data_IF_447173699185
#
_entry.id   IF_447173699185
#
_cell.length_a   1.000
_cell.length_b   1.000
_cell.length_c   1.000
_cell.angle_alpha   90.00
_cell.angle_beta   90.00
_cell.angle_gamma   90.00
#
_symmetry.space_group_name_H-M   'P 1'
#
loop_
_entity.id
_entity.type
_entity.pdbx_description
1 polymer ?
#
# COMPACT_ATOMS: atom_id res chain seq x y z
N UNK A 1 -49.91 -56.80 33.00
CA UNK A 1 -49.20 -57.65 34.19
C UNK A 1 -48.33 -57.16 34.19
N UNK A 2 -47.76 -56.56 36.22
CA UNK A 2 -47.20 -56.16 36.78
C UNK A 2 -46.36 -54.91 36.73
N UNK A 3 -46.72 -54.40 37.20
CA UNK A 3 -45.50 -53.27 38.26
C UNK A 3 -44.81 -53.14 38.81
N UNK A 4 -43.66 -53.47 39.28
CA UNK A 4 -43.56 -52.46 40.56
C UNK A 4 -42.32 -51.44 40.51
N UNK A 5 -42.49 -50.68 41.22
CA UNK A 5 -41.93 -50.30 42.95
C UNK A 5 -40.90 -49.31 42.69
N UNK A 6 -41.23 -48.26 43.10
CA UNK A 6 -39.80 -46.97 43.67
C UNK A 6 -38.90 -47.79 44.92
N UNK A 7 -37.51 -47.12 44.81
CA UNK A 7 -37.15 -45.83 45.65
C UNK A 7 -35.42 -45.60 45.74
N UNK A 8 -35.03 -44.71 45.89
CA UNK A 8 -34.14 -44.21 46.24
C UNK A 8 -32.50 -44.14 45.66
N UNK A 9 -32.13 -43.62 45.59
CA UNK A 9 -30.60 -43.00 46.12
C UNK A 9 -29.73 -42.46 45.18
N UNK A 10 -29.23 -41.14 45.71
CA UNK A 10 -28.02 -40.38 45.39
C UNK A 10 -27.82 -39.70 44.20
N UNK A 11 -28.14 -38.25 44.03
CA UNK A 11 -26.75 -37.56 43.32
C UNK A 11 -25.90 -38.11 42.67
N UNK A 12 -25.57 -37.34 41.28
CA UNK A 12 -24.94 -36.96 40.49
C UNK A 12 -25.65 -37.24 39.03
N UNK A 13 -24.28 -36.63 38.44
CA UNK A 13 -24.08 -36.46 36.84
C UNK A 13 -25.08 -36.72 35.58
N UNK A 14 -25.07 -35.46 34.80
CA UNK A 14 -25.15 -35.44 33.69
C UNK A 14 -26.01 -36.18 32.80
N UNK A 15 -27.18 -35.59 32.27
CA UNK A 15 -27.49 -35.41 30.95
C UNK A 15 -28.86 -34.73 30.59
N UNK A 16 -29.25 -34.19 29.59
CA UNK A 16 -30.34 -33.71 28.74
C UNK A 16 -30.53 -32.35 28.75
N UNK A 17 -30.11 -31.24 28.75
CA UNK A 17 -30.10 -30.19 28.01
C UNK A 17 -30.36 -29.85 26.93
N UNK A 18 -31.70 -30.33 26.22
CA UNK A 18 -31.98 -30.44 25.31
C UNK A 18 -31.93 -28.82 24.03
N UNK A 19 -30.74 -28.88 23.85
CA UNK A 19 -31.14 -27.65 22.64
C UNK A 19 -30.23 -27.46 22.52
N UNK A 20 -28.92 -28.30 21.33
CA UNK A 20 -27.55 -28.14 20.95
C UNK A 20 -27.62 -27.65 19.52
N UNK A 21 -27.29 -26.12 19.12
CA UNK A 21 -26.91 -25.40 17.75
C UNK A 21 -27.39 -25.74 16.23
N UNK A 22 -27.83 -24.81 16.01
CA UNK A 22 -27.45 -24.75 14.45
C UNK A 22 -27.56 -23.09 14.41
N UNK A 23 -26.19 -22.82 13.85
CA UNK A 23 -26.08 -22.03 12.53
C UNK A 23 -26.10 -20.58 13.21
N UNK A 24 -25.21 -19.50 12.70
CA UNK A 24 -24.06 -18.92 12.08
C UNK A 24 -23.56 -17.80 12.45
N UNK A 25 -22.55 -17.33 12.95
CA UNK A 25 -22.40 -15.63 12.84
C UNK A 25 -22.07 -15.61 11.58
N UNK A 26 -22.22 -14.07 11.12
CA UNK A 26 -21.86 -13.61 10.19
C UNK A 26 -22.51 -12.53 9.39
N UNK A 27 -22.93 -11.68 10.44
CA UNK A 27 -23.76 -10.43 9.86
C UNK A 27 -21.74 -9.78 9.47
N UNK A 28 -21.62 -9.60 8.65
CA UNK A 28 -20.50 -8.70 7.94
C UNK A 28 -21.04 -7.40 8.62
N UNK A 29 -20.42 -6.77 9.04
CA UNK A 29 -20.64 -5.51 9.71
C UNK A 29 -19.64 -4.84 8.55
N UNK A 30 -20.19 -4.50 7.68
CA UNK A 30 -19.72 -3.44 6.89
C UNK A 30 -19.35 -2.13 6.99
N UNK A 31 -18.17 -1.74 7.72
CA UNK A 31 -17.89 -0.42 8.21
C UNK A 31 -17.63 0.61 7.12
N UNK A 32 -18.80 1.24 6.64
CA UNK A 32 -19.16 1.78 5.92
C UNK A 32 -18.39 3.58 6.55
N UNK A 33 -17.94 3.52 5.64
CA UNK A 33 -16.55 5.27 6.14
C UNK A 33 -17.75 5.79 5.52
N UNK A 34 -18.19 6.99 6.89
CA UNK A 34 -18.99 8.22 5.89
C UNK A 34 -18.70 8.97 5.17
N UNK A 35 -17.91 8.46 4.20
CA UNK A 35 -17.05 9.22 2.66
C UNK A 35 -18.19 9.18 1.71
N UNK A 36 -19.11 10.18 1.44
CA UNK A 36 -20.10 9.75 0.40
C UNK A 36 -18.81 9.29 -1.08
N UNK A 37 -19.40 8.85 -2.18
CA UNK A 37 -18.58 8.19 -3.48
C UNK A 37 -18.37 9.46 -4.37
N UNK A 38 -18.44 10.79 -3.87
CA UNK A 38 -17.60 11.99 -4.27
C UNK A 38 -17.01 12.87 -2.79
N UNK A 39 -16.52 12.57 -2.36
CA UNK A 39 -15.74 13.07 -1.16
C UNK A 39 -14.64 13.06 -1.23
N UNK A 40 -13.39 13.65 -1.00
CA UNK A 40 -12.25 14.34 -1.32
C UNK A 40 -11.32 13.31 -0.06
N UNK A 41 -10.95 12.03 -0.72
CA UNK A 41 -9.63 11.75 0.44
C UNK A 41 -9.03 11.93 1.15
N UNK A 42 -8.50 12.17 2.28
CA UNK A 42 -7.35 13.19 2.80
C UNK A 42 -5.93 11.87 2.02
N UNK A 43 -4.94 12.26 1.90
CA UNK A 43 -3.31 11.99 1.53
C UNK A 43 -2.39 11.63 2.75
N UNK A 44 -3.23 11.39 3.73
CA UNK A 44 -2.22 11.34 4.69
C UNK A 44 -2.09 9.01 5.33
N UNK A 45 -2.98 8.77 4.68
CA UNK A 45 -2.58 7.33 5.17
C UNK A 45 -2.36 6.92 3.72
N UNK A 46 -1.32 6.25 3.56
CA UNK A 46 -0.79 5.13 2.76
C UNK A 46 0.13 4.47 3.72
N UNK A 47 0.58 3.42 2.34
CA UNK A 47 1.19 2.40 3.02
C UNK A 47 2.34 1.56 1.49
N UNK A 48 3.55 1.34 1.56
CA UNK A 48 4.34 1.18 0.93
C UNK A 48 4.98 -0.10 1.02
N UNK A 49 5.09 -1.30 -0.47
CA UNK A 49 4.74 -1.99 -0.46
C UNK A 49 6.22 -2.31 -1.82
N UNK A 50 7.35 -3.21 -1.31
CA UNK A 50 8.31 -3.74 -1.94
C UNK A 50 8.64 -5.26 -2.28
N UNK A 51 7.88 -5.69 -3.20
CA UNK A 51 8.23 -7.17 -3.52
C UNK A 51 6.97 -8.10 -2.14
N UNK A 52 5.80 -7.20 -1.77
CA UNK A 52 4.92 -7.38 -1.35
C UNK A 52 5.15 -7.58 0.54
N UNK A 53 6.72 -7.23 0.36
CA UNK A 53 6.97 -6.75 2.04
C UNK A 53 6.64 -5.65 2.51
N UNK A 54 6.23 -4.77 3.30
CA UNK A 54 5.77 -3.37 3.65
C UNK A 54 7.14 -3.05 4.48
N UNK A 55 7.51 -1.98 3.79
CA UNK A 55 9.12 -1.01 3.87
C UNK A 55 8.92 -0.34 5.25
N UNK A 56 7.68 -0.09 5.71
CA UNK A 56 7.34 0.75 7.06
C UNK A 56 6.58 2.09 6.77
N UNK A 57 6.83 3.10 7.68
CA UNK A 57 6.33 4.11 7.35
C UNK A 57 6.79 5.16 6.59
N UNK A 58 6.33 5.98 5.61
CA UNK A 58 7.32 6.79 4.90
C UNK A 58 6.45 8.19 5.07
N UNK A 59 7.32 9.36 5.05
CA UNK A 59 6.56 10.53 5.41
C UNK A 59 5.88 10.93 4.24
N UNK A 60 6.47 10.75 3.50
CA UNK A 60 5.92 11.20 1.55
C UNK A 60 6.32 10.55 0.38
N UNK A 61 5.30 10.21 -0.73
CA UNK A 61 6.15 9.85 -1.69
C UNK A 61 5.32 11.18 -3.30
N UNK A 62 7.01 11.15 -3.34
CA UNK A 62 6.57 12.14 -4.83
C UNK A 62 7.19 11.21 -6.46
N UNK A 63 6.86 11.83 -6.94
CA UNK A 63 6.96 11.61 -8.46
C UNK A 63 6.03 10.83 -9.19
N UNK A 64 4.62 10.32 -8.88
CA UNK A 64 3.80 9.54 -9.38
C UNK A 64 3.31 10.67 -10.76
N UNK A 65 4.04 10.66 -11.36
CA UNK A 65 3.55 11.57 -12.48
C UNK A 65 4.21 10.75 -13.83
N UNK A 66 3.41 10.88 -15.26
CA UNK A 66 3.12 10.42 -16.49
C UNK A 66 2.92 11.23 -17.39
N UNK A 67 4.07 11.68 -17.97
CA UNK A 67 4.25 12.82 -19.24
C UNK A 67 4.07 12.21 -20.54
N UNK A 68 2.62 12.68 -21.40
CA UNK A 68 2.80 12.20 -22.82
C UNK A 68 3.27 13.74 -23.54
N UNK A 69 4.52 13.80 -24.16
CA UNK A 69 4.47 14.90 -25.23
C UNK A 69 3.85 14.98 -26.45
N UNK A 70 2.87 15.91 -26.45
CA UNK A 70 2.15 16.33 -27.91
C UNK A 70 3.16 16.49 -29.05
N UNK A 71 2.97 15.54 -30.23
CA UNK A 71 3.31 16.04 -31.31
C UNK A 71 2.27 16.44 -32.25
N UNK A 72 2.99 18.07 -33.06
CA UNK A 72 1.93 18.51 -33.61
C UNK A 72 2.53 18.31 -35.27
N UNK A 73 1.19 18.35 -35.69
CA UNK A 73 1.21 17.84 -37.22
C UNK A 73 0.81 18.76 -37.97
N UNK A 74 1.34 19.43 -38.60
CA UNK A 74 0.57 20.49 -40.36
C UNK A 74 0.23 20.08 -40.84
N UNK A 75 -1.01 19.73 -41.28
CA UNK A 75 -1.99 19.18 -42.68
C UNK A 75 -1.76 20.60 -43.73
N UNK A 76 -1.06 20.95 -44.91
CA UNK A 76 -1.02 22.06 -45.82
C UNK A 76 -2.26 23.01 -45.85
N UNK A 77 -3.70 22.29 -45.97
CA UNK A 77 -4.67 22.84 -46.10
C UNK A 77 -5.91 23.24 -44.77
N UNK A 78 -5.09 22.68 -43.49
CA UNK A 78 -6.08 23.15 -42.39
C UNK A 78 -4.86 24.44 -41.28
N UNK A 79 -5.73 25.26 -40.77
CA UNK A 79 -5.00 26.54 -39.96
C UNK A 79 -4.61 26.12 -38.57
N UNK A 80 -5.16 24.70 -38.59
CA UNK A 80 -4.76 24.33 -37.01
C UNK A 80 -4.03 22.87 -36.96
N UNK A 81 -3.23 23.04 -36.24
CA UNK A 81 -2.23 22.02 -36.20
C UNK A 81 -2.96 20.88 -35.51
N UNK A 82 -2.86 19.59 -35.26
CA UNK A 82 -3.30 18.24 -35.15
C UNK A 82 -2.37 18.09 -34.25
N UNK A 83 -2.82 17.57 -33.07
CA UNK A 83 -1.83 16.94 -32.24
C UNK A 83 -2.42 15.35 -31.79
N UNK A 84 -1.04 14.59 -31.99
CA UNK A 84 -0.98 13.72 -31.82
C UNK A 84 -0.18 12.95 -30.20
N UNK A 85 -0.39 11.89 -29.70
CA UNK A 85 0.36 11.58 -28.66
C UNK A 85 1.44 11.06 -29.01
N UNK A 86 2.81 11.58 -28.13
CA UNK A 86 4.13 11.03 -28.09
C UNK A 86 4.03 9.62 -27.32
N UNK A 87 5.82 9.74 -27.16
CA UNK A 87 6.02 8.59 -26.28
C UNK A 87 5.60 9.39 -25.05
N UNK A 88 5.03 7.99 -24.14
CA UNK A 88 4.90 8.50 -22.59
C UNK A 88 6.26 8.30 -21.58
N UNK A 89 6.91 9.15 -20.90
CA UNK A 89 7.74 8.94 -20.37
C UNK A 89 6.89 9.27 -18.61
N UNK A 90 7.78 8.44 -17.87
CA UNK A 90 7.40 8.38 -16.48
C UNK A 90 8.40 8.99 -15.76
N UNK A 91 8.06 9.97 -14.77
CA UNK A 91 9.03 10.17 -13.46
C UNK A 91 9.55 8.91 -12.73
N UNK A 92 10.79 9.59 -11.94
CA UNK A 92 11.35 8.77 -10.41
C UNK A 92 10.64 8.93 -9.81
N UNK A 93 10.05 7.98 -9.17
CA UNK A 93 9.81 8.13 -7.68
C UNK A 93 10.70 8.73 -6.64
N UNK A 94 10.02 9.53 -5.75
CA UNK A 94 11.02 9.95 -4.65
C UNK A 94 10.48 9.62 -3.29
N UNK A 95 10.76 8.70 -2.33
CA UNK A 95 10.43 8.86 -1.35
C UNK A 95 11.16 9.38 0.16
N UNK A 96 10.19 10.00 1.13
CA UNK A 96 11.11 10.77 1.92
C UNK A 96 10.79 10.04 3.24
N UNK A 97 11.95 9.22 3.72
CA UNK A 97 11.35 8.42 5.03
C UNK A 97 11.92 9.16 6.07
N UNK A 98 11.58 8.70 7.62
CA UNK A 98 12.34 8.78 8.75
C UNK A 98 13.77 8.09 8.40
N UNK A 99 14.05 8.09 9.72
CA UNK A 99 15.44 6.91 9.90
C UNK A 99 14.65 6.26 10.83
N UNK A 100 15.06 4.73 9.91
CA UNK A 100 14.13 3.42 10.78
C UNK A 100 15.27 2.91 10.61
N UNK A 101 15.63 1.43 11.60
CA UNK A 101 16.68 0.70 12.08
C UNK A 101 16.72 -0.50 10.90
N UNK A 102 15.70 -0.48 10.20
CA UNK A 102 15.67 -1.48 8.49
C UNK A 102 16.36 -1.13 7.87
N UNK A 103 17.37 -2.03 7.72
CA UNK A 103 18.93 -2.35 6.76
C UNK A 103 18.04 -3.27 5.30
N UNK A 104 16.72 -3.28 5.35
CA UNK A 104 16.84 -3.92 3.70
C UNK A 104 16.84 -2.83 2.26
N UNK A 105 16.51 -1.53 2.24
CA UNK A 105 16.38 -0.24 1.30
C UNK A 105 17.75 -0.28 1.31
N UNK A 106 18.84 -0.23 2.46
CA UNK A 106 20.13 0.41 2.72
C UNK A 106 21.03 -0.77 1.58
N UNK A 107 20.77 -2.54 1.94
CA UNK A 107 20.87 -3.30 1.42
C UNK A 107 20.79 -3.00 0.07
N UNK A 108 19.82 -3.06 -0.38
CA UNK A 108 19.14 -2.86 -1.93
C UNK A 108 20.44 -2.14 -2.51
N UNK A 109 20.73 -0.73 -2.17
CA UNK A 109 21.72 0.33 -2.82
C UNK A 109 23.15 -0.80 -2.89
N UNK A 110 23.35 -1.75 -1.41
CA UNK A 110 24.71 -1.95 -1.39
C UNK A 110 25.37 -2.76 -2.21
N UNK A 111 23.77 -3.61 -3.15
CA UNK A 111 24.00 -4.47 -4.05
C UNK A 111 24.09 -4.17 -5.24
N UNK A 112 23.36 -2.83 -5.35
CA UNK A 112 23.60 -2.00 -6.71
C UNK A 112 25.08 -1.17 -6.84
N UNK A 113 25.51 -0.80 -6.15
CA UNK A 113 27.13 -0.38 -5.48
C UNK A 113 28.05 -1.28 -5.96
N UNK A 114 27.80 -2.45 -5.18
CA UNK A 114 28.30 -3.54 -5.82
C UNK A 114 28.55 -4.30 -7.65
N UNK A 115 27.81 -3.88 -8.52
CA UNK A 115 27.43 -4.17 -9.78
C UNK A 115 26.26 -5.35 -10.48
N UNK A 116 25.68 -5.67 -8.78
CA UNK A 116 24.17 -6.58 -9.04
C UNK A 116 22.99 -5.67 -8.85
N UNK A 117 22.68 -5.48 -10.62
CA UNK A 117 21.67 -4.50 -10.82
C UNK A 117 19.96 -5.62 -10.07
N UNK A 118 19.98 -5.45 -8.71
CA UNK A 118 18.61 -6.38 -8.55
C UNK A 118 17.62 -4.78 -8.83
N UNK A 119 16.31 -5.57 -9.45
CA UNK A 119 15.43 -4.85 -10.10
C UNK A 119 13.73 -5.09 -9.07
N UNK A 120 13.29 -4.58 -8.80
CA UNK A 120 12.29 -4.77 -7.61
C UNK A 120 10.69 -4.59 -8.11
N UNK A 121 9.33 -5.24 -7.62
CA UNK A 121 8.29 -3.84 -8.24
C UNK A 121 7.77 -3.67 -6.57
N UNK A 122 6.77 -2.83 -6.74
CA UNK A 122 6.26 -2.39 -5.70
C UNK A 122 5.33 -1.77 -5.62
N UNK A 123 4.12 -1.64 -4.65
CA UNK A 123 2.98 -0.78 -4.38
C UNK A 123 2.75 0.65 -3.87
N UNK A 124 2.53 1.47 -3.72
CA UNK A 124 1.68 2.45 -3.58
C UNK A 124 0.52 2.50 -2.77
N UNK A 125 -0.15 1.93 -1.62
CA UNK A 125 -1.25 1.86 -1.63
C UNK A 125 -1.99 3.01 -0.55
N UNK A 126 -2.56 3.95 -1.21
CA UNK A 126 -3.52 5.22 -0.36
C UNK A 126 -4.58 4.05 0.38
N UNK A 127 -4.84 4.21 1.46
CA UNK A 127 -5.55 3.63 2.68
C UNK A 127 -6.82 4.80 2.98
N UNK A 128 -8.10 4.26 3.18
CA UNK A 128 -8.61 5.07 4.23
C UNK A 128 -8.67 5.81 5.23
N UNK A 129 -9.96 6.88 5.84
CA UNK A 129 -9.56 7.52 6.83
C UNK A 129 -9.43 6.21 8.12
N UNK A 130 -9.79 5.41 8.26
CA UNK A 130 -9.98 4.03 9.15
C UNK A 130 -8.41 3.37 9.33
N UNK A 131 -7.95 3.32 8.37
CA UNK A 131 -6.65 2.00 7.69
C UNK A 131 -7.39 0.73 6.97
N UNK A 132 -8.09 0.63 7.35
CA UNK A 132 -8.60 -0.35 6.61
C UNK A 132 -9.19 -1.04 5.12
N UNK A 133 -9.64 -0.12 5.11
CA UNK A 133 -9.33 -0.15 2.94
C UNK A 133 -9.12 0.63 2.34
N UNK A 134 -8.26 -0.51 1.01
CA UNK A 134 -7.26 -0.09 0.13
C UNK A 134 -8.63 1.13 -0.33
N UNK A 135 -8.11 2.52 -0.63
CA UNK A 135 -8.93 3.08 -2.01
C UNK A 135 -8.74 3.05 -2.95
N UNK A 136 -7.07 3.21 -3.33
CA UNK A 136 -6.47 3.16 -4.39
C UNK A 136 -5.26 2.59 -4.91
N UNK A 137 -4.54 1.98 -5.65
CA UNK A 137 -3.11 1.10 -5.61
C UNK A 137 -2.53 1.64 -6.90
N UNK A 138 -1.74 1.72 -6.70
CA UNK A 138 -0.61 2.43 -7.35
C UNK A 138 0.62 1.13 -7.95
N UNK A 139 0.70 0.70 -8.74
CA UNK A 139 2.28 -0.60 -8.86
C UNK A 139 2.82 0.11 -9.93
N UNK A 140 3.70 0.19 -9.32
CA UNK A 140 5.40 0.15 -10.10
C UNK A 140 6.18 -1.32 -9.92
N UNK A 141 6.77 -1.11 -11.09
CA UNK A 141 7.42 -2.52 -12.13
C UNK A 141 8.98 -1.48 -12.29
N UNK A 142 9.87 -3.01 -11.99
CA UNK A 142 11.23 -2.63 -12.08
C UNK A 142 12.25 -1.60 -11.81
N UNK A 143 11.75 -1.24 -10.53
CA UNK A 143 12.39 -0.02 -9.96
C UNK A 143 13.75 -0.64 -9.31
N UNK A 144 14.57 0.35 -9.29
CA UNK A 144 15.76 0.62 -8.81
C UNK A 144 16.36 1.58 -8.07
N UNK A 145 17.14 1.23 -7.13
CA UNK A 145 17.57 2.95 -6.24
C UNK A 145 18.33 3.62 -7.10
N UNK A 146 18.23 5.05 -7.72
CA UNK A 146 18.92 6.37 -8.66
C UNK A 146 19.87 6.66 -7.66
N UNK A 147 19.34 7.27 -6.41
CA UNK A 147 20.12 8.14 -5.59
C UNK A 147 19.62 7.68 -4.07
N UNK A 148 20.36 7.77 -3.26
CA UNK A 148 19.88 7.96 -1.93
C UNK A 148 20.27 9.17 -0.98
N UNK A 149 19.90 9.86 -0.76
CA UNK A 149 20.51 11.37 0.52
C UNK A 149 20.30 10.33 1.74
N UNK A 150 21.18 10.70 2.73
CA UNK A 150 20.88 10.27 4.07
C UNK A 150 20.35 11.63 5.06
N UNK A 151 20.56 11.76 6.19
CA UNK A 151 20.30 12.56 7.12
C UNK A 151 21.00 13.73 7.38
N UNK A 152 20.87 14.86 7.11
CA UNK A 152 22.04 16.19 7.55
C UNK A 152 21.35 16.16 9.08
N UNK A 153 22.67 16.18 9.99
CA UNK A 153 22.90 15.86 11.41
C UNK A 153 23.71 17.31 11.60
N UNK A 154 23.10 18.30 12.42
CA UNK A 154 23.23 19.37 13.39
C UNK A 154 22.94 19.24 14.56
N UNK A 155 23.89 19.07 15.53
CA UNK A 155 23.81 19.42 16.86
C UNK A 155 22.77 20.43 17.75
N UNK A 156 22.45 21.19 17.16
CA UNK A 156 21.46 22.64 17.55
C UNK A 156 20.03 22.18 17.12
N UNK A 157 19.80 21.97 16.00
CA UNK A 157 18.33 21.45 15.57
C UNK A 157 17.75 20.35 16.38
N UNK A 158 16.64 20.44 16.34
CA UNK A 158 15.95 19.04 17.34
C UNK A 158 15.04 18.74 16.55
N UNK A 159 15.33 18.25 14.62
CA UNK A 159 14.59 18.21 13.54
C UNK A 159 14.58 16.42 13.63
N UNK A 160 13.96 16.00 13.16
CA UNK A 160 13.40 14.40 12.67
C UNK A 160 14.61 14.58 11.82
N UNK A 161 15.35 13.29 11.81
CA UNK A 161 16.45 12.44 10.70
C UNK A 161 15.76 11.80 9.87
N UNK A 162 16.03 12.77 8.55
CA UNK A 162 14.85 12.23 7.46
C UNK A 162 15.80 12.07 6.17
N UNK A 163 15.70 10.63 5.55
CA UNK A 163 16.50 10.03 4.41
C UNK A 163 15.50 10.09 3.43
N UNK A 164 16.03 10.50 1.91
CA UNK A 164 15.23 10.71 1.03
C UNK A 164 15.90 9.53 -0.02
N UNK A 165 15.19 8.78 -0.81
CA UNK A 165 15.79 7.80 -1.49
C UNK A 165 14.91 7.68 -3.01
N UNK A 166 15.89 7.87 -3.91
CA UNK A 166 14.88 8.06 -5.16
C UNK A 166 15.24 6.85 -6.51
N UNK A 167 13.67 6.55 -6.75
CA UNK A 167 13.93 4.93 -8.02
C UNK A 167 13.44 5.35 -8.51
N UNK A 168 14.23 5.01 -9.99
CA UNK A 168 13.60 5.05 -11.32
C UNK A 168 12.56 3.79 -11.28
N UNK A 169 12.20 4.00 -12.23
CA UNK A 169 10.85 2.81 -12.41
C UNK A 169 10.69 2.91 -14.25
N UNK A 170 10.06 1.53 -14.30
CA UNK A 170 10.21 1.38 -16.09
C UNK A 170 8.41 1.22 -16.50
N UNK A 171 7.71 1.11 -15.42
CA UNK A 171 6.75 1.13 -15.93
C UNK A 171 5.62 1.35 -14.30
N UNK A 172 4.70 2.15 -14.61
CA UNK A 172 3.31 2.38 -13.57
C UNK A 172 2.20 2.15 -14.15
N UNK A 173 1.44 1.62 -13.01
CA UNK A 173 -0.34 0.97 -13.78
C UNK A 173 -1.19 1.34 -12.10
N UNK A 174 -1.96 1.72 -12.33
CA UNK A 174 -2.73 2.51 -11.12
C UNK A 174 -4.33 1.21 -11.16
N UNK A 175 -4.19 0.43 -10.17
CA UNK A 175 -5.23 -0.41 -9.99
C UNK A 175 -6.38 -0.15 -9.47
#
# INVERSE_FOLDING_TARGET
MLDPVRLSTLLCVCCDCSRIWSLSMSSSFNIQSGARDRDHFGVFNFRIELEGIDVGGFQSVDGLEVTIDPIEYHISNERMARKRPGRPKLGNLTFTKGYVNTDTLWRWCEEIMNGKVIRKSGSIVLLDDTGMNELCRYNFFEAWPAKWSGFKLDGKSNDASVETLELAIERLERV
#
